data_IF_150409919527
#
_entry.id   IF_150409919527
#
_cell.length_a   1.000
_cell.length_b   1.000
_cell.length_c   1.000
_cell.angle_alpha   90.00
_cell.angle_beta   90.00
_cell.angle_gamma   90.00
#
_symmetry.space_group_name_H-M   'P 1'
#
loop_
_entity.id
_entity.type
_entity.pdbx_description
1 polymer ?
#
# COMPACT_ATOMS: atom_id res chain seq x y z
N UNK A 1 48.78 -35.17 38.46
CA UNK A 1 47.88 -34.99 37.01
C UNK A 1 46.59 -35.75 37.30
N UNK A 2 45.39 -35.69 37.78
CA UNK A 2 44.64 -34.45 38.07
C UNK A 2 44.21 -34.85 38.93
N UNK A 3 43.43 -33.88 39.79
CA UNK A 3 42.49 -33.46 40.90
C UNK A 3 41.38 -34.06 40.99
N UNK A 4 41.47 -34.43 42.54
CA UNK A 4 39.98 -34.57 42.95
C UNK A 4 39.14 -33.63 43.41
N UNK A 5 37.75 -33.94 43.31
CA UNK A 5 36.93 -32.83 43.92
C UNK A 5 36.04 -33.58 45.23
N UNK A 6 36.44 -33.05 46.56
CA UNK A 6 35.59 -33.41 48.12
C UNK A 6 33.85 -33.34 47.78
N UNK A 7 32.79 -34.10 48.10
CA UNK A 7 31.72 -33.75 48.35
C UNK A 7 31.43 -32.51 49.46
N UNK A 8 29.86 -32.12 49.07
CA UNK A 8 29.70 -30.54 50.01
C UNK A 8 29.16 -30.92 51.49
N UNK A 9 29.34 -30.02 51.85
CA UNK A 9 28.27 -30.59 53.79
C UNK A 9 27.25 -29.17 53.87
N UNK A 10 26.73 -29.21 54.80
CA UNK A 10 25.23 -28.85 54.98
C UNK A 10 25.15 -27.39 55.91
N UNK A 11 23.94 -26.51 56.07
CA UNK A 11 24.36 -25.36 56.36
C UNK A 11 23.89 -25.09 57.50
N UNK A 12 24.56 -24.02 58.21
CA UNK A 12 23.65 -23.55 59.76
C UNK A 12 23.29 -22.44 59.55
N UNK A 13 23.04 -21.73 61.02
CA UNK A 13 22.16 -20.54 61.21
C UNK A 13 22.32 -18.82 61.19
N UNK A 14 21.49 -17.90 61.17
CA UNK A 14 22.00 -16.64 61.42
C UNK A 14 21.62 -15.92 62.99
N UNK A 15 22.22 -15.12 63.53
CA UNK A 15 21.75 -13.88 64.87
C UNK A 15 22.84 -12.92 64.99
N UNK A 16 22.25 -11.57 64.76
CA UNK A 16 21.71 -10.37 65.85
C UNK A 16 23.33 -10.30 66.40
N UNK A 17 23.15 -9.47 67.18
CA UNK A 17 22.67 -7.79 66.97
C UNK A 17 23.38 -6.91 68.00
N UNK A 18 23.36 -4.96 67.93
CA UNK A 18 23.64 -4.51 68.79
C UNK A 18 24.89 -4.26 69.28
N UNK A 19 25.31 -3.00 69.81
CA UNK A 19 24.60 -1.53 70.10
C UNK A 19 25.94 -0.32 70.37
N UNK A 20 25.40 0.98 70.28
CA UNK A 20 26.00 2.23 70.55
C UNK A 20 26.93 2.41 71.95
N UNK A 21 27.50 3.06 72.28
CA UNK A 21 26.97 4.85 72.52
C UNK A 21 28.53 5.81 72.88
N UNK A 22 28.09 6.97 72.42
CA UNK A 22 28.90 8.33 72.97
C UNK A 22 30.55 8.97 72.41
N UNK A 23 30.88 10.17 72.92
CA UNK A 23 30.14 10.66 72.82
C UNK A 23 31.01 12.55 72.06
N UNK A 24 30.23 13.72 71.99
CA UNK A 24 31.32 15.36 71.99
C UNK A 24 32.37 15.66 71.36
N UNK A 25 32.62 16.54 70.90
CA UNK A 25 31.44 17.67 71.22
C UNK A 25 31.63 18.86 70.15
N UNK A 26 30.97 20.01 69.66
CA UNK A 26 30.31 20.77 68.80
C UNK A 26 29.97 22.07 69.11
N UNK A 27 30.69 23.25 68.58
CA UNK A 27 30.13 24.15 67.51
C UNK A 27 31.34 24.65 66.76
N UNK A 28 31.14 25.35 65.69
CA UNK A 28 29.69 26.78 64.94
C UNK A 28 30.02 26.10 63.78
N UNK A 29 28.91 26.80 62.69
CA UNK A 29 27.89 27.97 62.66
C UNK A 29 26.22 27.54 62.36
N UNK A 30 25.97 28.52 61.11
CA UNK A 30 24.92 28.10 59.96
C UNK A 30 24.83 30.10 59.47
N UNK A 31 23.22 29.91 59.29
CA UNK A 31 22.26 29.15 58.43
C UNK A 31 21.75 29.73 57.20
N UNK A 32 20.99 29.13 56.57
CA UNK A 32 20.06 28.47 56.58
C UNK A 32 19.02 28.02 55.46
N UNK A 33 17.94 26.77 55.75
CA UNK A 33 16.74 26.22 54.93
C UNK A 33 16.70 26.01 53.53
N UNK A 34 15.98 25.03 53.30
CA UNK A 34 15.13 23.92 54.03
C UNK A 34 14.79 22.87 52.83
N UNK A 35 14.58 21.65 53.19
CA UNK A 35 14.46 20.73 52.84
C UNK A 35 12.80 20.19 52.08
N UNK A 36 13.31 19.28 50.87
CA UNK A 36 12.61 18.00 50.77
C UNK A 36 11.24 18.12 49.98
N UNK A 37 10.99 16.56 49.31
CA UNK A 37 10.12 16.04 48.33
C UNK A 37 8.55 15.60 49.40
N UNK A 38 7.74 15.74 48.84
CA UNK A 38 7.14 14.11 48.42
C UNK A 38 6.49 13.75 47.63
N UNK A 39 6.19 12.36 47.04
CA UNK A 39 5.45 11.43 46.64
C UNK A 39 4.20 11.54 45.67
N UNK A 40 3.78 10.93 44.57
CA UNK A 40 3.04 10.49 43.97
C UNK A 40 1.42 10.29 44.67
N UNK A 41 0.60 10.91 43.83
CA UNK A 41 -0.26 10.76 43.95
C UNK A 41 -1.76 10.26 42.50
N UNK A 42 -2.37 9.29 41.97
CA UNK A 42 -2.85 9.26 40.93
C UNK A 42 -3.93 10.55 40.37
N UNK A 43 -4.19 10.68 39.91
CA UNK A 43 -5.46 11.77 39.02
C UNK A 43 -6.17 11.47 37.84
N UNK A 44 -7.29 10.44 37.86
CA UNK A 44 -8.04 10.60 36.49
C UNK A 44 -8.59 12.10 36.09
N UNK A 45 -8.53 12.21 34.92
CA UNK A 45 -8.62 13.48 34.65
C UNK A 45 -9.90 13.39 32.88
N UNK A 46 -11.08 13.60 33.80
CA UNK A 46 -12.36 13.59 32.92
C UNK A 46 -12.45 15.36 32.63
N UNK A 47 -12.27 15.70 31.27
CA UNK A 47 -13.04 17.21 30.65
C UNK A 47 -13.90 17.68 29.62
N UNK A 48 -14.43 18.13 29.36
CA UNK A 48 -16.29 17.99 29.33
C UNK A 48 -16.61 18.35 27.87
N UNK A 49 -17.99 18.04 27.84
CA UNK A 49 -18.60 18.44 26.58
C UNK A 49 -18.91 20.17 26.75
N UNK A 50 -19.60 20.76 25.56
CA UNK A 50 -20.09 22.14 25.72
C UNK A 50 -21.01 21.80 24.57
N UNK A 51 -22.33 22.06 25.24
CA UNK A 51 -22.98 21.79 24.24
C UNK A 51 -23.14 23.71 23.68
N UNK A 52 -23.99 23.54 22.10
CA UNK A 52 -24.67 24.88 21.85
C UNK A 52 -25.61 24.91 21.04
N UNK A 53 -26.75 24.77 20.85
CA UNK A 53 -28.28 24.64 20.10
C UNK A 53 -27.88 25.95 19.17
N UNK A 54 -28.53 25.63 17.88
CA UNK A 54 -29.61 26.40 16.97
C UNK A 54 -29.56 26.32 15.46
N UNK A 55 -30.18 25.78 14.98
CA UNK A 55 -31.14 25.95 13.85
C UNK A 55 -30.90 27.05 12.54
N UNK A 56 -31.01 26.60 12.00
CA UNK A 56 -31.06 27.20 10.75
C UNK A 56 -31.08 26.64 9.34
N UNK A 57 -32.31 25.85 8.51
CA UNK A 57 -32.71 25.07 7.11
C UNK A 57 -32.00 24.77 6.14
N UNK A 58 -32.26 23.85 5.44
CA UNK A 58 -31.43 23.21 4.06
C UNK A 58 -32.18 23.89 3.16
N UNK A 59 -31.74 23.93 1.98
CA UNK A 59 -32.29 22.97 0.56
C UNK A 59 -31.38 22.16 -0.29
N UNK A 60 -32.00 21.01 -0.39
CA UNK A 60 -31.66 20.15 -1.92
C UNK A 60 -31.32 20.31 -3.07
N UNK A 61 -30.94 19.81 -3.75
CA UNK A 61 -30.91 19.34 -5.01
C UNK A 61 -30.42 18.08 -5.39
N UNK A 62 -31.73 17.20 -5.89
CA UNK A 62 -32.11 16.30 -6.80
C UNK A 62 -30.88 16.10 -7.66
N UNK A 63 -30.46 14.28 -7.25
CA UNK A 63 -29.44 13.67 -8.31
C UNK A 63 -30.17 13.46 -9.81
N UNK A 64 -29.21 13.32 -10.34
CA UNK A 64 -29.32 12.28 -11.69
C UNK A 64 -28.70 11.35 -11.73
N UNK A 65 -29.64 10.35 -11.98
CA UNK A 65 -29.43 9.69 -12.94
C UNK A 65 -28.22 8.71 -13.49
N UNK A 66 -27.81 7.07 -12.78
CA UNK A 66 -26.99 6.36 -13.88
C UNK A 66 -26.37 6.69 -15.00
N UNK A 67 -25.55 6.53 -15.30
CA UNK A 67 -24.50 6.32 -16.93
C UNK A 67 -23.75 5.46 -16.57
N UNK A 68 -23.92 4.24 -17.06
CA UNK A 68 -22.51 3.03 -17.32
C UNK A 68 -21.14 3.61 -18.07
N UNK A 69 -20.08 3.83 -18.26
CA UNK A 69 -19.04 3.51 -18.90
C UNK A 69 -17.88 2.83 -18.29
N UNK A 70 -17.16 1.58 -19.54
CA UNK A 70 -16.17 0.45 -18.57
C UNK A 70 -15.39 1.57 -19.55
N UNK A 71 -14.28 0.82 -18.99
CA UNK A 71 -13.00 0.97 -19.97
C UNK A 71 -11.48 1.82 -19.58
N UNK A 72 -10.48 1.08 -18.88
CA UNK A 72 -9.22 1.33 -18.71
C UNK A 72 -8.82 2.33 -19.50
N UNK A 73 -8.37 3.39 -18.70
CA UNK A 73 -7.38 4.33 -18.86
C UNK A 73 -6.46 4.89 -18.32
N UNK A 74 -5.55 4.49 -17.37
CA UNK A 74 -4.07 4.90 -16.35
C UNK A 74 -2.71 4.16 -17.69
N UNK A 75 -2.69 4.22 -18.75
CA UNK A 75 -1.13 4.62 -18.91
C UNK A 75 -0.70 5.39 -19.85
N UNK A 76 -1.50 6.43 -19.30
CA UNK A 76 -1.12 7.94 -19.72
C UNK A 76 -0.66 9.34 -18.53
N UNK A 77 0.40 8.51 -17.64
CA UNK A 77 1.05 9.51 -16.98
C UNK A 77 2.41 10.55 -17.67
N UNK A 78 1.73 11.30 -18.66
CA UNK A 78 3.07 12.16 -19.35
C UNK A 78 3.79 12.57 -18.18
N UNK A 79 4.91 12.74 -18.57
CA UNK A 79 6.19 13.47 -17.67
C UNK A 79 6.17 14.84 -18.42
N UNK A 80 5.84 15.57 -17.05
CA UNK A 80 5.97 16.65 -17.02
C UNK A 80 7.22 17.58 -16.71
N UNK A 81 8.22 17.05 -17.55
CA UNK A 81 9.36 17.97 -17.38
C UNK A 81 9.79 19.36 -17.31
N UNK A 82 10.02 20.44 -16.63
CA UNK A 82 10.08 21.64 -17.01
C UNK A 82 10.33 22.22 -17.77
N UNK A 83 9.68 23.55 -18.07
CA UNK A 83 10.48 24.58 -19.59
C UNK A 83 10.93 25.50 -18.35
N UNK A 84 12.17 25.60 -18.06
CA UNK A 84 13.03 26.61 -16.84
C UNK A 84 13.49 27.53 -18.14
N UNK A 85 13.37 28.62 -17.86
CA UNK A 85 13.64 29.73 -18.99
C UNK A 85 15.36 29.84 -18.95
N UNK A 86 16.12 29.44 -19.80
CA UNK A 86 17.36 29.20 -20.08
C UNK A 86 18.13 29.80 -21.10
N UNK A 87 18.71 31.47 -20.67
CA UNK A 87 19.29 31.98 -21.79
C UNK A 87 20.31 32.01 -22.21
N UNK A 88 20.59 32.27 -23.61
CA UNK A 88 22.32 32.33 -24.44
C UNK A 88 23.03 30.64 -24.76
N UNK A 89 23.23 30.74 -26.28
CA UNK A 89 24.01 29.82 -26.88
C UNK A 89 24.03 29.97 -28.43
N UNK A 90 24.82 31.24 -28.82
CA UNK A 90 25.45 30.71 -30.42
C UNK A 90 26.20 30.24 -30.33
N UNK A 91 26.84 29.28 -31.43
CA UNK A 91 27.73 29.23 -32.24
C UNK A 91 28.38 28.03 -33.29
N UNK A 92 27.76 27.55 -34.36
CA UNK A 92 28.96 26.72 -35.13
C UNK A 92 29.60 25.55 -34.62
N UNK A 93 29.34 24.47 -35.33
CA UNK A 93 30.28 23.43 -36.06
C UNK A 93 29.18 22.75 -36.61
N UNK A 94 29.47 21.81 -37.52
CA UNK A 94 30.93 21.48 -38.45
C UNK A 94 30.78 20.24 -39.43
N UNK A 95 31.17 20.44 -40.65
CA UNK A 95 30.95 19.56 -41.59
C UNK A 95 31.16 18.35 -41.59
N UNK A 96 31.20 17.11 -42.42
CA UNK A 96 31.33 16.34 -42.98
C UNK A 96 30.45 14.53 -43.22
N UNK A 97 30.01 14.17 -44.64
CA UNK A 97 30.05 12.53 -44.80
C UNK A 97 28.10 12.50 -44.65
N UNK A 98 27.59 11.89 -45.43
CA UNK A 98 28.14 10.78 -46.84
C UNK A 98 26.71 10.84 -47.82
N UNK A 99 27.68 11.32 -48.59
CA UNK A 99 26.19 10.64 -50.71
C UNK A 99 26.01 9.54 -50.62
N UNK A 100 24.74 9.08 -50.91
CA UNK A 100 24.46 8.11 -51.53
C UNK A 100 23.16 8.81 -52.12
N UNK A 101 22.93 7.81 -53.46
CA UNK A 101 22.24 8.20 -54.87
C UNK A 101 20.95 7.55 -54.95
N UNK A 102 20.24 8.46 -55.55
CA UNK A 102 19.20 7.81 -56.20
C UNK A 102 18.23 8.78 -57.26
N UNK A 103 18.06 8.41 -58.51
CA UNK A 103 17.57 9.70 -58.99
C UNK A 103 16.07 9.67 -59.20
N UNK A 104 16.07 11.06 -58.83
CA UNK A 104 14.33 11.70 -59.65
C UNK A 104 14.57 12.99 -59.97
N UNK A 105 14.63 13.32 -61.22
CA UNK A 105 14.26 14.42 -61.89
C UNK A 105 12.95 15.44 -61.62
N UNK A 106 12.92 16.22 -61.09
CA UNK A 106 12.02 17.40 -61.95
C UNK A 106 11.85 18.83 -60.91
N UNK A 107 12.38 19.80 -61.77
CA UNK A 107 12.05 21.08 -61.93
C UNK A 107 12.66 21.72 -61.15
N UNK A 108 13.49 22.99 -60.99
CA UNK A 108 14.11 23.82 -60.42
C UNK A 108 13.27 24.62 -59.68
N UNK A 109 13.71 25.31 -58.14
CA UNK A 109 13.23 26.36 -57.63
C UNK A 109 15.00 26.73 -56.43
N UNK A 110 15.48 27.12 -56.81
CA UNK A 110 16.22 28.00 -56.13
C UNK A 110 15.80 28.31 -55.04
N UNK A 111 15.91 27.19 -53.94
CA UNK A 111 15.40 28.19 -52.05
C UNK A 111 17.01 28.48 -51.53
N UNK A 112 17.18 29.84 -51.22
CA UNK A 112 18.21 29.91 -50.40
C UNK A 112 17.63 29.84 -49.15
N UNK A 113 17.65 29.03 -48.43
CA UNK A 113 17.56 28.76 -47.37
C UNK A 113 17.38 29.28 -45.82
N UNK A 114 17.41 30.90 -46.02
CA UNK A 114 17.47 32.04 -45.41
C UNK A 114 15.84 32.67 -45.31
N UNK A 115 15.30 32.58 -46.48
CA UNK A 115 13.60 33.02 -45.83
C UNK A 115 12.41 31.86 -46.41
N UNK A 116 12.72 30.60 -46.11
CA UNK A 116 12.07 29.22 -46.37
C UNK A 116 11.23 29.11 -44.60
N UNK A 117 9.90 29.35 -44.33
CA UNK A 117 9.86 29.07 -43.62
C UNK A 117 9.56 27.71 -43.07
N UNK A 118 10.22 27.28 -41.93
CA UNK A 118 11.15 25.68 -41.28
C UNK A 118 9.48 25.16 -41.19
N UNK A 119 9.53 24.01 -42.03
CA UNK A 119 8.26 23.17 -41.60
C UNK A 119 9.13 21.80 -40.69
N UNK A 120 8.82 21.71 -40.05
CA UNK A 120 8.98 20.71 -39.49
C UNK A 120 8.76 18.90 -39.99
N UNK A 121 9.95 17.92 -40.28
CA UNK A 121 9.44 17.12 -40.70
C UNK A 121 8.47 16.20 -39.48
N UNK A 122 7.35 16.35 -40.00
CA UNK A 122 5.96 15.57 -39.33
C UNK A 122 6.63 14.14 -39.09
N UNK A 123 7.40 13.85 -38.05
CA UNK A 123 7.83 12.39 -37.22
C UNK A 123 6.08 11.73 -37.28
N UNK A 124 5.85 10.89 -38.20
CA UNK A 124 4.60 9.82 -37.82
C UNK A 124 5.23 9.39 -36.88
N UNK A 125 4.26 9.24 -35.71
CA UNK A 125 4.72 8.13 -34.37
C UNK A 125 4.18 7.06 -34.75
N UNK A 126 5.26 6.04 -34.76
CA UNK A 126 5.68 4.66 -35.06
C UNK A 126 4.63 4.49 -33.91
N UNK A 127 2.96 3.22 -34.37
CA UNK A 127 1.99 3.13 -33.55
C UNK A 127 3.12 1.66 -32.81
N UNK A 128 3.80 1.88 -31.83
CA UNK A 128 4.93 0.92 -31.67
C UNK A 128 3.95 0.69 -29.57
N UNK A 129 2.68 0.06 -29.93
CA UNK A 129 2.18 -0.34 -28.50
C UNK A 129 3.50 -1.48 -27.61
N UNK A 130 3.91 -0.96 -26.48
CA UNK A 130 4.31 -2.56 -26.18
C UNK A 130 3.50 -3.90 -26.36
N UNK A 131 3.72 -4.92 -26.24
CA UNK A 131 3.39 -5.82 -25.67
C UNK A 131 3.21 -5.73 -24.67
N UNK A 132 1.49 -6.87 -23.87
CA UNK A 132 0.94 -6.73 -23.00
C UNK A 132 1.82 -7.09 -21.88
N UNK A 133 2.21 -7.11 -20.74
CA UNK A 133 2.90 -7.37 -19.64
C UNK A 133 2.73 -9.14 -19.00
N UNK A 134 3.49 -9.95 -18.85
CA UNK A 134 2.72 -11.18 -18.74
C UNK A 134 2.53 -10.91 -17.08
N UNK A 135 1.43 -11.81 -16.67
CA UNK A 135 0.78 -12.10 -15.46
C UNK A 135 1.60 -12.21 -14.56
N UNK A 136 1.29 -11.54 -13.05
CA UNK A 136 1.86 -11.84 -12.18
C UNK A 136 1.72 -12.95 -11.56
N UNK A 137 3.08 -13.81 -11.01
CA UNK A 137 3.15 -14.79 -9.99
C UNK A 137 2.91 -14.58 -8.75
N UNK A 138 2.25 -15.30 -7.84
CA UNK A 138 2.10 -14.99 -6.45
C UNK A 138 2.83 -16.30 -5.44
N UNK A 139 4.14 -15.74 -5.39
CA UNK A 139 5.08 -16.96 -4.68
C UNK A 139 5.05 -16.94 -2.78
N UNK A 140 4.80 -17.96 -2.44
CA UNK A 140 5.38 -18.08 -0.66
C UNK A 140 4.52 -18.15 -0.04
N UNK A 141 2.85 -18.86 -0.51
CA UNK A 141 2.22 -19.65 0.37
C UNK A 141 2.44 -21.08 0.54
N UNK A 142 2.47 -21.69 1.80
CA UNK A 142 2.62 -22.79 2.03
C UNK A 142 1.75 -23.42 1.31
N UNK A 143 2.00 -24.49 1.11
CA UNK A 143 0.68 -25.93 0.64
C UNK A 143 -0.30 -25.76 1.85
N UNK A 144 -0.24 -25.98 3.02
CA UNK A 144 -1.06 -26.03 4.05
C UNK A 144 -1.65 -24.52 4.34
N UNK A 145 -1.23 -23.52 3.53
CA UNK A 145 -2.44 -22.35 3.70
C UNK A 145 -3.54 -22.64 2.93
N UNK A 146 -4.68 -22.18 3.64
CA UNK A 146 -6.32 -22.32 3.48
C UNK A 146 -6.21 -21.24 2.45
N UNK A 147 -7.30 -21.41 0.60
CA UNK A 147 -7.38 -20.04 0.18
C UNK A 147 -8.08 -18.98 0.81
N UNK A 148 -8.73 -19.45 1.49
CA UNK A 148 -9.65 -17.91 2.60
C UNK A 148 -8.97 -17.54 3.18
N UNK A 149 -7.41 -17.94 3.26
CA UNK A 149 -6.37 -17.34 4.34
C UNK A 149 -5.26 -16.52 3.32
N UNK A 150 -5.56 -16.80 2.21
CA UNK A 150 -4.92 -15.85 0.62
C UNK A 150 -5.58 -14.64 0.79
N UNK A 151 -4.91 -13.56 1.44
CA UNK A 151 -5.31 -12.22 1.19
C UNK A 151 -5.38 -11.52 -0.04
N UNK A 152 -4.19 -11.62 -0.87
CA UNK A 152 -3.96 -10.86 -2.10
C UNK A 152 -4.20 -11.86 -3.34
N UNK A 153 -5.19 -11.17 -4.24
CA UNK A 153 -5.64 -11.93 -5.26
C UNK A 153 -4.40 -11.30 -6.24
N UNK A 154 -4.83 -12.01 -7.35
CA UNK A 154 -3.87 -11.62 -8.90
C UNK A 154 -4.25 -10.68 -9.23
N UNK A 155 -5.84 -10.56 -8.99
CA UNK A 155 -7.20 -9.35 -9.89
C UNK A 155 -6.31 -8.40 -8.86
N UNK A 156 -6.49 -8.26 -7.54
CA UNK A 156 -5.95 -7.04 -7.04
C UNK A 156 -4.36 -6.74 -7.01
N UNK A 157 -3.70 -7.58 -7.14
CA UNK A 157 -2.24 -7.56 -7.45
C UNK A 157 -1.74 -6.33 -9.04
N UNK A 158 -2.86 -6.70 -10.21
CA UNK A 158 -2.36 -6.42 -11.30
C UNK A 158 -3.00 -4.96 -11.09
N UNK A 159 -4.11 -4.65 -10.20
CA UNK A 159 -4.40 -3.34 -9.77
C UNK A 159 -3.56 -2.05 -9.44
N UNK A 160 -2.74 -3.22 -8.09
CA UNK A 160 -1.42 -2.16 -7.39
C UNK A 160 -0.24 -2.22 -8.35
N UNK A 161 -0.11 -3.54 -9.27
CA UNK A 161 1.01 -3.49 -10.36
C UNK A 161 1.18 -1.61 -11.10
N UNK A 162 -0.67 -1.99 -11.82
CA UNK A 162 -0.71 -0.49 -12.49
C UNK A 162 -0.31 0.91 -11.63
N UNK A 163 -0.28 1.12 -10.45
CA UNK A 163 0.26 1.87 -9.71
C UNK A 163 1.44 2.03 -9.16
N UNK A 164 2.31 0.88 -8.78
CA UNK A 164 3.48 0.60 -8.50
C UNK A 164 4.69 1.62 -9.89
N UNK A 165 6.14 1.74 -9.04
CA UNK A 165 7.02 2.62 -10.30
C UNK A 165 6.94 1.54 -11.33
N UNK A 166 7.07 2.39 -12.49
CA UNK A 166 7.82 0.92 -13.99
C UNK A 166 8.39 0.41 -14.05
N UNK A 167 9.70 0.85 -13.21
CA UNK A 167 10.95 -0.23 -12.85
C UNK A 167 10.71 -1.75 -12.39
N UNK A 168 9.50 -1.55 -11.49
CA UNK A 168 9.32 -2.31 -10.97
C UNK A 168 7.57 -3.62 -11.32
N UNK A 169 6.83 -2.80 -12.11
CA UNK A 169 5.80 -3.07 -13.30
C UNK A 169 6.02 -4.73 -14.26
N UNK A 170 7.78 -4.09 -14.42
CA UNK A 170 8.07 -5.22 -15.54
C UNK A 170 8.25 -6.65 -14.75
N UNK A 171 8.38 -6.31 -13.40
CA UNK A 171 8.82 -7.97 -12.53
C UNK A 171 7.33 -8.68 -12.15
N UNK A 172 7.29 -9.76 -12.50
CA UNK A 172 6.34 -10.63 -12.83
C UNK A 172 5.77 -11.51 -11.40
N UNK A 173 7.13 -11.93 -11.16
CA UNK A 173 7.21 -12.74 -9.34
C UNK A 173 7.01 -11.72 -8.24
N UNK A 174 5.81 -11.76 -7.85
CA UNK A 174 5.84 -11.22 -5.82
C UNK A 174 5.82 -12.38 -5.28
N UNK A 175 6.68 -12.32 -3.99
CA UNK A 175 7.21 -13.15 -3.20
C UNK A 175 6.45 -12.59 -1.46
N UNK A 176 6.10 -13.80 -0.83
CA UNK A 176 4.92 -13.07 0.20
C UNK A 176 6.45 -13.04 1.35
N UNK A 177 6.49 -11.97 1.88
CA UNK A 177 8.07 -12.02 2.91
C UNK A 177 7.09 -12.45 4.46
N UNK A 178 6.07 -11.76 4.72
CA UNK A 178 5.53 -11.93 5.67
C UNK A 178 3.61 -12.18 5.69
N UNK A 179 3.16 -13.33 6.58
CA UNK A 179 1.52 -13.69 6.59
C UNK A 179 1.19 -13.83 7.54
N UNK A 180 0.59 -13.30 9.02
CA UNK A 180 0.02 -12.69 9.73
C UNK A 180 -0.46 -15.16 10.01
N UNK A 181 -1.33 -15.56 9.09
CA UNK A 181 -1.29 -16.73 9.38
C UNK A 181 -0.08 -17.97 9.42
N UNK A 182 0.56 -17.48 8.34
CA UNK A 182 1.96 -18.57 8.11
C UNK A 182 3.14 -18.20 9.20
N UNK A 183 2.93 -17.02 9.74
CA UNK A 183 4.32 -16.40 10.67
C UNK A 183 3.69 -16.10 12.13
N UNK A 184 2.58 -15.69 12.38
CA UNK A 184 1.86 -15.32 14.05
C UNK A 184 1.51 -13.83 13.96
N UNK A 185 1.20 -13.81 14.52
CA UNK A 185 0.55 -12.04 15.10
C UNK A 185 1.78 -11.68 15.98
N UNK A 186 2.62 -11.22 14.82
CA UNK A 186 4.09 -10.08 15.60
C UNK A 186 4.58 -9.48 14.59
N UNK A 187 3.88 -8.00 14.44
CA UNK A 187 5.04 -7.10 13.83
C UNK A 187 6.36 -7.32 13.98
N UNK A 188 6.95 -7.40 15.30
CA UNK A 188 8.74 -7.48 15.18
C UNK A 188 8.64 -8.87 14.55
N UNK A 189 8.16 -9.74 14.35
CA UNK A 189 8.52 -10.88 12.97
C UNK A 189 8.46 -10.38 11.75
N UNK A 190 7.59 -9.76 11.58
CA UNK A 190 7.46 -9.21 10.04
C UNK A 190 8.60 -7.96 9.91
N UNK A 191 9.25 -7.04 11.12
CA UNK A 191 10.27 -6.13 10.60
C UNK A 191 11.54 -7.26 10.31
N UNK A 192 11.44 -8.56 11.69
CA UNK A 192 12.79 -9.31 11.47
C UNK A 192 13.03 -9.84 10.10
N UNK A 193 11.83 -10.49 8.83
CA UNK A 193 12.08 -10.88 7.99
C UNK A 193 11.93 -9.65 6.91
N UNK A 194 11.87 -8.69 7.53
CA UNK A 194 12.16 -7.82 6.11
C UNK A 194 13.73 -7.04 5.82
N UNK A 195 14.55 -7.35 7.02
CA UNK A 195 15.70 -7.34 7.18
C UNK A 195 16.45 -7.32 6.42
N UNK A 196 16.62 -8.49 5.54
CA UNK A 196 17.29 -9.25 4.27
C UNK A 196 17.34 -7.97 3.25
N UNK A 197 16.11 -7.34 3.17
CA UNK A 197 16.09 -6.54 2.11
C UNK A 197 16.38 -4.91 2.33
N UNK A 198 17.36 -4.71 3.36
CA UNK A 198 18.20 -3.46 3.75
C UNK A 198 19.02 -2.77 2.54
N UNK A 199 18.84 -1.96 2.40
CA UNK A 199 19.10 -1.09 1.06
C UNK A 199 19.16 -1.98 -0.47
N UNK A 200 17.97 -2.81 -0.36
CA UNK A 200 17.62 -3.08 -1.61
C UNK A 200 16.71 -2.49 -2.37
N UNK A 201 16.62 -2.13 -3.59
CA UNK A 201 15.96 -1.45 -4.66
C UNK A 201 14.66 -2.25 -4.82
N UNK A 202 13.90 -2.59 -4.07
CA UNK A 202 12.66 -3.31 -4.25
C UNK A 202 11.26 -2.21 -4.14
N UNK A 203 10.37 -3.01 -4.07
CA UNK A 203 9.13 -2.50 -3.09
C UNK A 203 8.35 -3.01 -2.52
N UNK A 204 7.15 -2.92 -1.37
CA UNK A 204 6.30 -3.83 -0.62
C UNK A 204 5.14 -3.20 -1.06
N UNK A 205 3.95 -4.74 -1.14
CA UNK A 205 2.80 -4.02 -0.72
C UNK A 205 2.25 -4.91 0.51
N UNK A 206 1.74 -3.82 1.23
CA UNK A 206 1.06 -4.35 2.74
C UNK A 206 -0.20 -4.67 2.32
N UNK A 207 -1.05 -5.62 2.65
CA UNK A 207 -2.20 -6.10 2.75
C UNK A 207 -2.97 -6.07 3.66
N UNK A 208 -3.58 -5.67 4.14
CA UNK A 208 -4.55 -5.95 5.33
C UNK A 208 -6.39 -6.61 4.97
N UNK A 209 -6.52 -7.59 5.60
CA UNK A 209 -7.95 -8.04 5.63
C UNK A 209 -9.24 -7.80 6.95
N UNK A 210 -9.94 -6.62 7.01
CA UNK A 210 -10.00 -6.90 7.95
C UNK A 210 -11.96 -8.03 8.32
N UNK A 211 -12.56 -7.56 9.35
CA UNK A 211 -13.21 -8.54 10.07
C UNK A 211 -14.50 -8.16 9.28
N UNK A 212 -14.69 -6.89 8.67
CA UNK A 212 -16.25 -7.01 7.37
C UNK A 212 -15.78 -7.41 6.60
N UNK A 213 -14.61 -8.05 6.17
CA UNK A 213 -14.08 -8.73 4.54
C UNK A 213 -13.66 -7.93 4.00
N UNK A 214 -13.31 -6.78 4.11
CA UNK A 214 -13.00 -5.80 3.27
C UNK A 214 -11.48 -5.78 2.86
N UNK A 215 -10.28 -5.80 2.09
CA UNK A 215 -9.54 -5.94 1.96
C UNK A 215 -8.72 -4.63 1.23
N UNK A 216 -7.36 -4.00 1.77
CA UNK A 216 -6.97 -2.65 1.73
C UNK A 216 -5.39 -2.86 2.16
N UNK A 217 -4.95 -1.26 1.95
CA UNK A 217 -3.56 -1.50 2.46
C UNK A 217 -2.54 -0.84 2.11
N UNK A 218 -1.08 -0.79 1.84
CA UNK A 218 0.06 0.53 1.26
C UNK A 218 1.14 -0.30 0.12
N UNK A 219 1.36 0.66 -0.42
CA UNK A 219 2.64 -0.03 -1.38
C UNK A 219 3.57 1.16 -0.66
N UNK A 220 4.75 0.54 -0.09
CA UNK A 220 5.83 0.73 0.30
C UNK A 220 7.29 1.08 -0.35
N UNK A 221 7.58 2.06 -0.64
CA UNK A 221 9.00 2.20 -1.24
C UNK A 221 10.04 1.52 -0.67
N UNK A 222 10.03 1.58 0.67
CA UNK A 222 11.48 0.70 1.45
C UNK A 222 10.61 0.10 2.31
N UNK A 223 11.56 -0.81 3.33
CA UNK A 223 11.50 -1.89 4.15
C UNK A 223 10.64 -1.70 5.04
N UNK A 224 9.50 -2.03 5.97
CA UNK A 224 9.47 -1.86 6.87
C UNK A 224 9.83 -1.96 8.19
N UNK A 225 10.83 -0.89 8.82
CA UNK A 225 11.69 -1.48 10.16
C UNK A 225 11.68 -0.35 11.11
N UNK A 226 11.29 -0.33 12.59
CA UNK A 226 11.34 0.62 13.02
C UNK A 226 12.71 2.04 12.71
N UNK A 227 12.15 2.75 12.99
CA UNK A 227 13.29 3.91 12.68
C UNK A 227 12.52 5.24 13.46
N UNK A 228 13.76 6.36 14.02
CA UNK A 228 13.45 7.25 14.94
C UNK A 228 12.58 8.47 13.95
N UNK A 229 12.35 8.15 12.70
CA UNK A 229 11.57 9.44 11.95
C UNK A 229 10.70 9.14 10.74
N UNK A 230 10.23 9.66 10.18
CA UNK A 230 9.54 8.94 8.86
C UNK A 230 10.58 8.61 7.92
N UNK A 231 9.79 8.14 7.00
CA UNK A 231 10.75 7.11 6.26
C UNK A 231 9.92 6.88 4.45
N UNK A 232 10.78 6.34 3.62
CA UNK A 232 9.98 6.52 1.87
C UNK A 232 10.15 7.60 1.20
N UNK A 233 9.13 7.21 0.47
CA UNK A 233 9.40 8.23 -0.45
C UNK A 233 8.10 9.12 -1.23
N UNK A 234 7.65 9.92 -2.07
CA UNK A 234 6.21 9.84 -2.72
C UNK A 234 5.53 9.02 -3.31
N UNK A 235 6.69 7.86 -3.64
CA UNK A 235 5.79 6.53 -5.13
C UNK A 235 5.18 5.47 -3.48
N UNK A 236 4.93 6.04 -2.65
CA UNK A 236 4.43 5.63 -1.49
C UNK A 236 2.52 5.96 -1.82
N UNK A 237 1.27 5.12 -2.03
CA UNK A 237 0.18 4.76 -2.15
C UNK A 237 -0.53 3.87 -0.94
N UNK A 238 -1.52 4.30 -0.46
CA UNK A 238 -2.57 3.65 0.00
C UNK A 238 -4.04 3.06 -1.28
N UNK A 239 -4.31 1.72 -0.33
CA UNK A 239 -5.31 1.29 -1.79
C UNK A 239 -5.82 0.71 -0.65
N UNK A 240 -7.51 0.34 -1.57
CA UNK A 240 -8.44 -0.32 -0.79
C UNK A 240 -9.17 -1.20 -1.78
N UNK A 241 -10.10 -2.04 -1.66
CA UNK A 241 -10.70 -3.66 -2.59
C UNK A 241 -11.88 -3.85 -2.18
N UNK A 242 -12.98 -4.23 -2.73
CA UNK A 242 -14.18 -4.70 -2.53
C UNK A 242 -14.45 -5.42 -3.68
N UNK A 243 -14.54 -6.74 -3.41
CA UNK A 243 -15.10 -7.55 -4.36
C UNK A 243 -16.87 -7.81 -4.24
N UNK A 244 -17.13 -7.47 -5.80
CA UNK A 244 -18.64 -7.22 -5.93
C UNK A 244 -18.74 -8.67 -6.14
N UNK A 245 -19.82 -8.96 -5.31
CA UNK A 245 -20.20 -10.74 -5.93
C UNK A 245 -21.03 -9.97 -6.88
N UNK A 246 -21.29 -11.48 -8.28
CA UNK A 246 -21.69 -11.04 -8.76
C UNK A 246 -23.14 -10.98 -9.44
N UNK A 247 -23.75 -10.39 -9.49
CA UNK A 247 -25.21 -10.26 -9.63
C UNK A 247 -25.99 -11.37 -10.77
N UNK A 248 -26.77 -11.85 -10.07
CA UNK A 248 -27.59 -13.16 -10.70
C UNK A 248 -27.83 -12.16 -12.12
N UNK A 249 -27.82 -13.45 -13.56
CA UNK A 249 -28.21 -12.82 -14.74
C UNK A 249 -29.68 -12.25 -14.40
N UNK A 250 -30.00 -11.23 -15.21
CA UNK A 250 -31.36 -10.90 -15.23
C UNK A 250 -32.36 -12.05 -15.68
N UNK A 251 -33.50 -12.22 -15.31
CA UNK A 251 -34.27 -13.57 -15.45
C UNK A 251 -34.58 -12.77 -16.93
N UNK A 252 -34.49 -14.14 -18.22
CA UNK A 252 -34.13 -14.18 -19.41
C UNK A 252 -36.02 -13.75 -19.47
N UNK A 253 -36.29 -13.00 -20.25
CA UNK A 253 -37.36 -12.73 -21.08
C UNK A 253 -38.09 -13.96 -21.86
N UNK A 254 -38.38 -14.74 -21.09
CA UNK A 254 -38.86 -15.58 -21.63
C UNK A 254 -39.88 -15.24 -23.08
N UNK A 255 -39.77 -15.17 -24.04
CA UNK A 255 -40.66 -14.48 -25.33
C UNK A 255 -40.91 -15.54 -26.47
N UNK A 256 -41.38 -16.75 -25.66
CA UNK A 256 -41.94 -18.04 -26.29
C UNK A 256 -43.05 -19.14 -25.35
N UNK A 257 -43.93 -18.13 -25.36
CA UNK A 257 -45.50 -18.63 -25.59
C UNK A 257 -46.70 -17.63 -25.77
N UNK A 258 -46.65 -17.41 -27.14
CA UNK A 258 -47.71 -17.72 -27.82
C UNK A 258 -47.86 -17.83 -29.25
N UNK A 259 -48.42 -19.06 -29.47
CA UNK A 259 -48.74 -19.67 -30.87
C UNK A 259 -47.72 -20.20 -31.47
N UNK A 260 -47.21 -21.47 -32.04
CA UNK A 260 -47.23 -21.83 -33.64
C UNK A 260 -47.41 -24.06 -32.80
N UNK A 261 -48.19 -24.76 -33.68
CA UNK A 261 -48.48 -25.89 -33.59
C UNK A 261 -47.44 -27.33 -33.94
N UNK A 262 -47.70 -28.08 -33.28
CA UNK A 262 -47.51 -29.49 -33.47
C UNK A 262 -46.15 -30.07 -34.58
N UNK A 263 -45.80 -31.09 -34.07
CA UNK A 263 -45.69 -32.00 -34.71
C UNK A 263 -44.23 -32.86 -34.31
N UNK A 264 -44.79 -33.90 -33.54
CA UNK A 264 -43.70 -35.32 -32.98
C UNK A 264 -42.32 -35.55 -33.60
N UNK A 265 -41.61 -36.70 -32.33
CA UNK A 265 -40.67 -36.69 -32.11
C UNK A 265 -40.13 -38.10 -32.79
N UNK A 266 -38.73 -38.14 -32.87
CA UNK A 266 -38.51 -39.30 -32.90
C UNK A 266 -36.97 -39.80 -31.82
N UNK A 267 -36.89 -41.07 -31.45
CA UNK A 267 -36.36 -41.69 -30.24
C UNK A 267 -34.41 -41.45 -29.84
N UNK A 268 -34.12 -41.54 -28.64
CA UNK A 268 -32.29 -41.23 -28.39
C UNK A 268 -31.71 -42.12 -29.10
N UNK A 269 -30.11 -41.46 -28.78
CA UNK A 269 -29.17 -42.53 -28.66
C UNK A 269 -27.64 -41.45 -28.42
N UNK A 270 -26.90 -42.12 -27.80
CA UNK A 270 -26.19 -41.42 -26.19
C UNK A 270 -24.86 -40.98 -27.02
N UNK A 271 -24.22 -40.44 -25.38
CA UNK A 271 -23.21 -39.37 -25.72
C UNK A 271 -22.35 -39.28 -26.56
N UNK A 272 -22.08 -37.87 -26.83
CA UNK A 272 -20.77 -36.86 -26.35
C UNK A 272 -20.76 -35.55 -26.30
N UNK A 273 -20.00 -34.82 -25.81
CA UNK A 273 -19.64 -33.60 -25.92
C UNK A 273 -20.57 -32.89 -25.05
N UNK A 274 -20.59 -33.05 -23.54
CA UNK A 274 -21.01 -31.69 -22.72
C UNK A 274 -20.31 -30.98 -22.94
N UNK A 275 -20.65 -29.84 -23.58
CA UNK A 275 -20.06 -28.47 -23.68
C UNK A 275 -20.29 -27.54 -22.42
N UNK A 276 -19.57 -28.03 -21.02
CA UNK A 276 -19.51 -27.74 -20.09
C UNK A 276 -18.85 -26.11 -20.48
N UNK A 277 -19.58 -24.75 -21.11
CA UNK A 277 -19.53 -23.08 -21.13
C UNK A 277 -19.36 -23.14 -19.72
N UNK A 278 -19.54 -23.72 -18.31
CA UNK A 278 -19.46 -23.07 -17.20
C UNK A 278 -18.80 -21.65 -17.47
N UNK A 279 -19.65 -20.63 -17.79
CA UNK A 279 -19.31 -19.11 -16.99
C UNK A 279 -18.77 -19.09 -15.86
N UNK A 280 -17.14 -19.19 -15.67
CA UNK A 280 -16.82 -18.75 -14.36
C UNK A 280 -17.30 -17.71 -13.78
N UNK A 281 -17.93 -17.28 -12.86
CA UNK A 281 -18.24 -15.98 -12.00
C UNK A 281 -16.79 -14.83 -12.11
N UNK A 282 -16.92 -14.39 -13.05
CA UNK A 282 -15.64 -13.05 -12.81
C UNK A 282 -16.13 -11.89 -11.81
N UNK A 283 -15.87 -12.46 -10.63
CA UNK A 283 -15.66 -11.34 -9.55
C UNK A 283 -15.32 -10.37 -9.97
N UNK A 284 -16.20 -8.88 -10.02
CA UNK A 284 -15.66 -7.69 -10.38
C UNK A 284 -15.14 -6.88 -9.25
N UNK A 285 -14.20 -6.64 -9.57
CA UNK A 285 -13.28 -6.28 -8.16
C UNK A 285 -13.21 -4.57 -8.63
N UNK A 286 -13.86 -3.80 -7.08
CA UNK A 286 -13.37 -2.43 -7.55
C UNK A 286 -12.50 -2.06 -6.30
N UNK A 287 -11.44 -1.23 -7.20
CA UNK A 287 -10.62 -0.64 -6.85
C UNK A 287 -10.08 0.81 -6.95
N UNK A 288 -9.46 1.07 -5.26
CA UNK A 288 -9.52 2.37 -5.55
C UNK A 288 -7.76 3.09 -5.03
N UNK A 289 -7.08 3.60 -5.66
CA UNK A 289 -5.47 4.17 -4.90
C UNK A 289 -5.65 5.33 -4.31
N UNK A 290 -4.69 5.88 -3.74
CA UNK A 290 -4.80 7.27 -2.94
C UNK A 290 -2.83 7.62 -3.32
N UNK A 291 -2.87 8.30 -4.21
CA UNK A 291 -1.33 8.43 -4.20
C UNK A 291 -1.19 9.71 -3.28
N UNK A 292 0.30 9.79 -3.94
CA UNK A 292 1.01 10.77 -2.60
C UNK A 292 -0.12 11.95 -3.33
N UNK A 293 -0.04 12.97 -1.84
CA UNK A 293 -0.59 14.28 -1.96
C UNK A 293 -0.03 15.97 -2.77
N UNK A 294 1.53 15.39 -2.39
CA UNK A 294 2.62 16.80 -2.15
C UNK A 294 2.47 17.64 -1.02
N UNK A 295 1.91 17.17 0.08
CA UNK A 295 1.94 18.39 1.42
C UNK A 295 2.63 17.72 2.49
N UNK A 296 3.37 16.80 2.56
CA UNK A 296 3.64 16.36 3.41
C UNK A 296 4.91 15.47 3.42
N UNK A 297 5.82 15.21 4.08
CA UNK A 297 7.02 13.55 3.94
C UNK A 297 6.61 12.29 4.34
N UNK A 298 5.48 12.60 5.29
CA UNK A 298 5.37 11.71 6.39
C UNK A 298 4.37 9.83 5.99
N UNK A 299 5.79 9.39 4.81
CA UNK A 299 5.10 8.22 4.15
C UNK A 299 5.20 7.16 4.68
N UNK A 300 6.20 7.09 5.64
CA UNK A 300 5.93 5.57 6.80
C UNK A 300 6.58 5.87 8.07
N UNK A 301 5.96 5.40 9.05
CA UNK A 301 6.40 5.30 10.78
C UNK A 301 6.66 4.11 10.75
N UNK A 302 7.36 3.45 11.69
CA UNK A 302 7.60 2.04 12.10
C UNK A 302 8.05 2.53 13.94
N UNK A 303 7.57 1.84 14.33
CA UNK A 303 8.06 1.96 16.14
C UNK A 303 8.12 0.44 16.82
N UNK A 304 8.83 0.23 17.51
CA UNK A 304 8.28 -1.42 18.29
C UNK A 304 6.65 -1.70 18.74
N UNK A 305 5.70 -0.62 18.66
CA UNK A 305 4.41 -0.95 19.03
C UNK A 305 3.49 -0.67 18.21
N UNK A 306 3.53 0.03 16.79
CA UNK A 306 2.84 -0.19 15.81
C UNK A 306 3.58 -0.05 14.56
N UNK A 307 2.88 0.09 13.44
CA UNK A 307 3.21 0.32 11.67
C UNK A 307 2.16 1.70 11.52
N UNK A 308 2.58 2.55 10.61
CA UNK A 308 1.77 3.51 10.01
C UNK A 308 2.20 3.93 8.52
N UNK A 309 1.03 4.36 7.92
CA UNK A 309 1.62 4.83 6.58
C UNK A 309 0.70 5.89 6.50
N UNK A 310 1.58 6.57 5.78
CA UNK A 310 0.68 8.18 6.16
C UNK A 310 0.19 9.05 7.08
N UNK A 311 0.67 9.90 7.53
CA UNK A 311 0.11 10.96 8.63
C UNK A 311 -0.21 12.94 8.54
N UNK A 312 -0.96 12.87 8.95
CA UNK A 312 -1.65 14.29 8.99
C UNK A 312 -2.35 14.86 9.75
N UNK A 313 -2.79 16.34 10.07
CA UNK A 313 -3.60 16.38 11.02
C UNK A 313 -3.68 15.82 12.57
N UNK A 314 -2.69 15.00 13.01
CA UNK A 314 -2.58 14.06 13.63
C UNK A 314 -3.20 13.00 13.71
N UNK A 315 -3.98 12.54 12.28
CA UNK A 315 -4.28 11.05 11.53
C UNK A 315 -3.39 10.17 10.75
N UNK A 316 -3.53 8.81 11.35
CA UNK A 316 -3.10 8.34 10.18
C UNK A 316 -3.82 7.66 8.65
N UNK A 317 -3.43 7.56 7.37
CA UNK A 317 -4.02 7.03 6.78
C UNK A 317 -3.99 5.54 6.58
N UNK A 318 -3.40 4.42 7.53
CA UNK A 318 -3.29 3.15 8.08
C UNK A 318 -1.90 3.37 9.28
N UNK A 319 -2.89 2.76 10.03
CA UNK A 319 -1.90 2.44 11.28
C UNK A 319 -2.13 0.84 11.81
N UNK A 320 -1.52 0.23 12.17
CA UNK A 320 -1.50 -1.55 12.70
C UNK A 320 -1.00 -1.44 14.34
N UNK A 321 -1.34 -2.23 14.79
CA UNK A 321 -0.54 -2.78 16.21
C UNK A 321 0.86 -3.49 16.01
N UNK A 322 1.45 -3.60 17.42
CA UNK A 322 2.27 -4.89 17.09
C UNK A 322 2.06 -5.96 17.54
N UNK A 323 0.48 -6.57 17.94
CA UNK A 323 0.04 -7.32 17.44
C UNK A 323 -0.90 -7.71 16.22
N UNK A 324 -1.04 -7.04 15.33
CA UNK A 324 -1.60 -6.87 14.33
C UNK A 324 -2.89 -7.71 14.45
N UNK A 325 -3.62 -7.28 15.47
CA UNK A 325 -5.04 -7.42 15.76
C UNK A 325 -6.22 -6.45 15.55
N UNK A 326 -5.89 -5.01 15.85
CA UNK A 326 -6.43 -3.87 16.00
C UNK A 326 -5.70 -2.95 14.52
N UNK A 327 -6.78 -2.63 13.87
CA UNK A 327 -5.83 -1.03 13.25
C UNK A 327 -7.01 -0.16 12.95
N UNK A 328 -6.49 1.30 12.55
CA UNK A 328 -7.08 2.38 12.33
C UNK A 328 -6.41 2.81 11.10
N UNK A 329 -7.62 3.63 10.34
CA UNK A 329 -7.64 4.40 9.16
C UNK A 329 -8.68 5.65 9.28
N UNK A 330 -7.70 7.11 9.45
CA UNK A 330 -8.56 7.93 8.93
C UNK A 330 -8.40 8.52 7.73
N UNK A 331 -8.69 9.73 7.30
CA UNK A 331 -7.91 10.80 6.40
C UNK A 331 -7.24 11.49 6.75
N UNK A 332 -6.11 11.03 6.06
CA UNK A 332 -4.39 11.87 6.16
C UNK A 332 -4.07 12.80 4.96
N UNK A 333 -3.64 13.92 5.23
CA UNK A 333 -2.45 15.05 4.46
C UNK A 333 -1.91 13.93 3.52
N UNK A 334 -0.97 13.09 3.93
CA UNK A 334 0.25 12.91 3.28
C UNK A 334 -0.53 11.84 1.61
N UNK A 335 -2.07 11.32 2.08
CA UNK A 335 -2.09 10.97 0.60
C UNK A 335 -3.95 11.76 0.10
N UNK A 336 -4.36 11.99 0.95
CA UNK A 336 -6.06 12.74 0.81
C UNK A 336 -7.14 12.08 0.83
N UNK A 337 -6.52 10.51 1.59
CA UNK A 337 -7.63 9.52 1.49
C UNK A 337 -8.94 9.58 2.35
N UNK A 338 -9.86 8.55 1.85
CA UNK A 338 -10.76 8.42 3.16
C UNK A 338 -10.34 6.85 3.79
N UNK A 339 -11.69 6.63 4.71
CA UNK A 339 -11.12 5.87 5.65
C UNK A 339 -11.15 4.29 5.09
N UNK A 340 -9.86 3.40 5.01
CA UNK A 340 -9.90 2.57 3.98
C UNK A 340 -10.56 1.18 4.56
N UNK A 341 -11.30 1.05 5.81
CA UNK A 341 -12.21 -0.18 5.70
C UNK A 341 -13.38 0.20 6.29
N UNK A 342 -14.28 -0.19 5.94
CA UNK A 342 -16.14 -0.12 5.53
C UNK A 342 -16.30 -0.21 7.30
N UNK A 343 -15.97 -0.81 8.18
CA UNK A 343 -16.28 -0.65 9.32
C UNK A 343 -16.06 0.83 10.48
N UNK A 344 -15.55 1.58 9.55
CA UNK A 344 -14.98 2.89 9.57
C UNK A 344 -13.37 3.38 10.18
N UNK A 345 -13.04 4.09 11.41
CA UNK A 345 -11.82 4.45 11.30
C UNK A 345 -11.26 3.44 12.39
N UNK A 346 -11.77 2.60 12.93
CA UNK A 346 -11.06 1.53 13.61
C UNK A 346 -11.79 0.19 13.71
N UNK A 347 -10.62 -0.54 13.31
CA UNK A 347 -11.13 -2.14 13.18
C UNK A 347 -10.29 -3.40 13.01
N UNK A 348 -11.03 -4.34 13.62
CA UNK A 348 -10.87 -5.58 13.77
C UNK A 348 -9.48 -6.41 12.90
N UNK A 349 -8.32 -6.00 12.66
CA UNK A 349 -7.55 -7.73 11.58
C UNK A 349 -8.24 -8.48 11.72
N UNK A 350 -8.47 -9.56 10.55
CA UNK A 350 -8.45 -10.58 10.44
C UNK A 350 -7.32 -10.86 9.60
N UNK A 351 -6.30 -10.58 8.53
CA UNK A 351 -5.18 -11.02 8.42
C UNK A 351 -4.25 -9.66 7.87
N UNK A 352 -3.06 -10.06 7.78
CA UNK A 352 -2.43 -8.87 7.30
C UNK A 352 -1.45 -10.20 6.59
N UNK A 353 -0.69 -9.58 5.47
CA UNK A 353 0.27 -9.67 3.97
C UNK A 353 1.47 -9.02 3.78
N UNK A 354 2.24 -8.87 3.66
CA UNK A 354 3.69 -8.15 3.29
C UNK A 354 4.34 -8.57 1.93
N UNK A 355 4.25 -8.32 1.05
CA UNK A 355 4.57 -8.78 -0.25
C UNK A 355 5.54 -8.30 -0.53
N UNK A 356 6.64 -8.22 -1.32
CA UNK A 356 7.74 -7.80 -2.02
C UNK A 356 7.79 -7.68 -3.61
N UNK A 357 8.26 -6.93 -4.52
CA UNK A 357 8.56 -6.90 -5.39
C UNK A 357 9.88 -6.59 -6.11
N UNK A 358 10.24 -7.34 -6.94
CA UNK A 358 11.98 -6.40 -7.92
C UNK A 358 12.42 -7.45 -6.99
N UNK A 359 12.51 -8.16 -6.21
CA UNK A 359 13.46 -8.86 -4.98
C UNK A 359 14.62 -9.86 -5.59
#
# INVERSE_FOLDING_TARGET
>A
MSDSPSPPAPPHPPSLSSNKPADEAVPTSGPSSAARTPAILHSSATFPIPEHDSITTSPAPSSPSSSSYLGSMWTGLIRRFSSEDGQFGSQVDGSLHHSHHSQAEQHHHYKDGVNGVFQPAVRRATPFRPPPLEPLVLHGYRDSTPTSARLLTNAVAEEIRAMVPERLRIVEDWHLVYSLEQDGASLATLYQKCRQYERRRVGFVLVVKDQEGGAFGAYLSEYPHPAPSYFGNGECFLWRASTLASLPPPPSADTTNLTRHTTLAPPPRPESAAGSGASTPSESIRFKAFPYSGLNDCYINCEAGYLSVGSGGGHYGLWLDDSLDIGHSSQCETFGNEPLSDAGEKFGVLGVELWVLGA
#
